data_IF_376972739831
#
_entry.id   IF_376972739831
#
_cell.length_a   1.000
_cell.length_b   1.000
_cell.length_c   1.000
_cell.angle_alpha   90.00
_cell.angle_beta   90.00
_cell.angle_gamma   90.00
#
_symmetry.space_group_name_H-M   'P 1'
#
loop_
_entity.id
_entity.type
_entity.pdbx_description
1 polymer ?
#
# COMPACT_ATOMS: atom_id res chain seq x y z
N UNK A 1 -1.17 -15.76 15.15
CA UNK A 1 -0.73 -16.89 14.19
C UNK A 1 -0.02 -16.34 12.99
N UNK A 2 0.45 -15.16 12.60
CA UNK A 2 1.86 -15.02 11.94
C UNK A 2 3.18 -15.20 13.73
N UNK A 3 4.04 -15.64 12.70
CA UNK A 3 5.24 -15.56 13.76
C UNK A 3 5.82 -16.86 14.04
N UNK A 4 7.15 -17.59 14.59
CA UNK A 4 7.44 -18.99 14.53
C UNK A 4 7.16 -19.83 13.46
N UNK A 5 7.94 -19.30 12.22
CA UNK A 5 7.75 -19.82 11.20
C UNK A 5 6.49 -20.45 10.58
N UNK A 6 5.34 -19.77 11.07
CA UNK A 6 4.02 -20.52 10.68
C UNK A 6 3.67 -20.03 8.89
N UNK A 7 3.36 -21.18 8.55
CA UNK A 7 2.78 -21.01 6.81
C UNK A 7 1.34 -19.88 6.66
N UNK A 8 1.24 -19.78 7.51
CA UNK A 8 0.03 -18.38 7.91
C UNK A 8 0.60 -17.16 6.94
N UNK A 9 1.73 -16.69 6.83
CA UNK A 9 1.86 -16.03 5.51
C UNK A 9 1.98 -16.40 4.29
N UNK A 10 2.20 -17.95 3.99
CA UNK A 10 2.41 -18.02 2.82
C UNK A 10 1.20 -18.22 2.45
N UNK A 11 -0.41 -19.02 3.30
CA UNK A 11 -1.97 -18.90 2.96
C UNK A 11 -2.00 -17.51 2.24
N UNK A 12 -1.60 -16.56 2.75
CA UNK A 12 -2.13 -15.03 2.98
C UNK A 12 -1.64 -14.70 1.07
N UNK A 13 -0.15 -14.88 1.00
CA UNK A 13 0.84 -14.97 -0.28
C UNK A 13 -0.48 -15.62 -1.57
N UNK A 14 -1.15 -16.73 -1.24
CA UNK A 14 -1.99 -17.51 -1.94
C UNK A 14 -3.33 -16.92 -2.20
N UNK A 15 -3.92 -16.34 -1.05
CA UNK A 15 -5.01 -15.64 -1.25
C UNK A 15 -5.13 -14.29 -2.05
N UNK A 16 -3.96 -13.77 -1.61
CA UNK A 16 -3.32 -12.16 -2.28
C UNK A 16 -3.15 -12.75 -3.77
N UNK A 17 -2.75 -13.60 -4.14
CA UNK A 17 -2.47 -14.13 -5.54
C UNK A 17 -4.11 -14.43 -6.07
N UNK A 18 -4.91 -14.88 -5.69
CA UNK A 18 -6.30 -15.44 -6.19
C UNK A 18 -6.94 -14.42 -6.33
N UNK A 19 -6.57 -13.32 -5.20
CA UNK A 19 -7.41 -11.95 -5.76
C UNK A 19 -7.22 -11.18 -6.19
N UNK A 20 -5.79 -11.17 -7.20
CA UNK A 20 -5.22 -9.96 -7.53
C UNK A 20 -5.81 -9.45 -8.50
N UNK A 21 -6.53 -10.31 -9.83
CA UNK A 21 -7.24 -9.95 -10.54
C UNK A 21 -8.29 -8.70 -10.26
N UNK A 22 -9.23 -8.78 -9.13
CA UNK A 22 -10.22 -7.80 -9.25
C UNK A 22 -9.51 -6.55 -8.02
N UNK A 23 -8.39 -6.74 -8.01
CA UNK A 23 -7.65 -5.04 -7.72
C UNK A 23 -7.04 -4.23 -9.07
N UNK A 24 -7.09 -4.95 -10.56
CA UNK A 24 -6.86 -4.22 -11.35
C UNK A 24 -8.32 -3.09 -11.74
N UNK A 25 -7.89 -1.92 -12.16
CA UNK A 25 -9.33 -0.78 -12.64
C UNK A 25 -9.82 -1.28 -13.53
N UNK A 26 -9.44 -2.08 -14.60
CA UNK A 26 -10.80 -3.31 -15.45
C UNK A 26 -11.28 -3.79 -14.76
N UNK A 27 -11.19 -4.19 -13.70
CA UNK A 27 -12.62 -5.37 -13.05
C UNK A 27 -13.14 -4.56 -12.08
N UNK A 28 -13.86 -3.12 -11.96
CA UNK A 28 -14.52 -2.40 -11.56
C UNK A 28 -15.73 -3.19 -10.72
N UNK A 29 -16.25 -3.02 -9.32
CA UNK A 29 -17.57 -3.82 -9.19
C UNK A 29 -17.49 -3.55 -7.67
N UNK A 30 -18.83 -3.48 -7.07
CA UNK A 30 -19.40 -3.54 -5.94
C UNK A 30 -18.24 -4.76 -4.65
N UNK A 31 -17.94 -5.54 -5.49
CA UNK A 31 -16.98 -6.84 -4.20
C UNK A 31 -15.57 -5.40 -4.09
N UNK A 32 -15.10 -4.60 -5.19
CA UNK A 32 -14.10 -4.07 -4.41
C UNK A 32 -14.07 -3.37 -4.08
N UNK A 33 -14.79 -2.37 -3.00
CA UNK A 33 -15.22 -1.62 -1.12
C UNK A 33 -14.78 -3.01 -0.67
N UNK A 34 -15.06 -4.37 -0.35
CA UNK A 34 -15.34 -4.97 0.36
C UNK A 34 -13.43 -5.71 0.80
N UNK A 35 -13.20 -5.81 -0.92
CA UNK A 35 -11.91 -6.08 -0.90
C UNK A 35 -10.72 -5.42 -0.63
N UNK A 36 -10.71 -4.14 -0.53
CA UNK A 36 -10.21 -2.71 -0.04
C UNK A 36 -10.33 -2.53 1.34
N UNK A 37 -10.93 -2.31 1.62
CA UNK A 37 -11.48 -2.23 3.08
C UNK A 37 -11.05 -3.92 4.15
N UNK A 38 -10.96 -4.91 3.91
CA UNK A 38 -10.24 -6.45 3.89
C UNK A 38 -8.80 -5.92 3.99
N UNK A 39 -8.67 -5.07 3.52
CA UNK A 39 -6.63 -4.44 2.53
C UNK A 39 -6.33 -3.75 4.37
N UNK A 40 -7.17 -2.88 4.16
CA UNK A 40 -7.19 -1.48 5.59
C UNK A 40 -7.73 -2.28 6.68
N UNK A 41 -8.49 -3.18 6.95
CA UNK A 41 -8.54 -3.63 8.36
C UNK A 41 -7.47 -4.67 8.72
N UNK A 42 -6.98 -5.00 7.63
CA UNK A 42 -6.01 -6.20 7.83
C UNK A 42 -4.47 -5.66 8.13
N UNK A 43 -4.19 -4.50 7.71
CA UNK A 43 -3.03 -3.42 7.93
C UNK A 43 -3.00 -2.96 9.24
N UNK A 44 -4.14 -2.39 9.76
CA UNK A 44 -4.33 -2.07 11.09
C UNK A 44 -4.35 -2.90 11.87
N UNK A 45 -4.90 -4.32 11.49
CA UNK A 45 -4.89 -5.21 12.82
C UNK A 45 -3.47 -5.90 13.23
N UNK A 46 -2.75 -5.69 11.94
CA UNK A 46 -0.87 -6.08 11.96
C UNK A 46 -0.38 -4.75 12.62
N UNK A 47 -1.02 -3.75 12.86
CA UNK A 47 -0.15 -2.68 13.72
C UNK A 47 -0.60 -2.84 14.81
N UNK A 48 -1.94 -3.36 15.44
CA UNK A 48 -2.32 -3.10 16.66
C UNK A 48 -1.49 -4.21 17.61
N UNK A 49 -0.92 -5.58 16.76
CA UNK A 49 -0.66 -6.21 17.47
C UNK A 49 1.09 -6.06 17.40
N UNK A 50 1.67 -5.13 16.45
CA UNK A 50 2.90 -5.13 16.57
C UNK A 50 2.85 -4.13 17.91
N UNK A 51 1.54 -3.35 17.98
CA UNK A 51 1.72 -2.17 19.09
C UNK A 51 1.42 -3.07 20.64
N UNK A 52 0.94 -3.95 20.37
CA UNK A 52 0.13 -4.68 21.87
C UNK A 52 2.06 -5.59 22.28
N UNK A 53 2.89 -5.78 20.64
CA UNK A 53 3.84 -6.58 21.05
C UNK A 53 5.27 -5.90 21.41
N UNK A 54 5.19 -4.38 21.12
CA UNK A 54 6.11 -3.14 21.65
C UNK A 54 6.13 -2.17 22.48
N UNK A 55 5.23 -2.08 23.25
CA UNK A 55 4.06 -1.02 24.33
C UNK A 55 4.32 -2.22 25.76
N UNK A 56 5.27 -2.67 26.08
CA UNK A 56 4.87 -3.43 27.15
C UNK A 56 5.69 -3.25 28.43
N UNK A 57 5.33 -2.00 28.77
CA UNK A 57 5.42 -1.84 30.53
C UNK A 57 4.04 -2.06 31.22
N UNK A 58 3.19 -2.20 30.80
CA UNK A 58 1.89 -2.43 31.63
C UNK A 58 2.00 -4.38 32.20
N UNK A 59 2.16 -4.19 33.41
CA UNK A 59 1.72 -5.55 34.06
C UNK A 59 0.83 -6.50 34.23
N UNK A 60 -0.08 -6.00 34.02
CA UNK A 60 -1.55 -6.84 33.45
C UNK A 60 -1.99 -7.04 32.28
N UNK A 61 -1.08 -6.67 31.20
CA UNK A 61 -1.57 -7.32 30.07
C UNK A 61 -1.00 -8.68 29.92
N UNK A 62 -1.50 -9.12 29.02
CA UNK A 62 -0.54 -10.80 28.35
C UNK A 62 0.56 -10.72 26.98
N UNK A 63 1.80 -10.81 27.45
CA UNK A 63 2.98 -11.06 26.77
C UNK A 63 2.87 -12.30 26.17
N UNK A 64 3.04 -12.47 24.91
CA UNK A 64 3.25 -13.20 23.86
C UNK A 64 4.50 -13.53 23.71
N UNK A 65 4.93 -14.94 24.35
CA UNK A 65 6.06 -15.25 24.42
C UNK A 65 6.81 -14.99 23.04
N UNK A 66 8.35 -15.11 23.45
CA UNK A 66 9.09 -14.35 22.44
C UNK A 66 8.93 -15.13 21.57
N UNK A 67 9.39 -16.62 21.74
CA UNK A 67 9.19 -17.39 20.34
C UNK A 67 7.93 -16.88 19.58
N UNK A 68 6.83 -16.43 20.00
CA UNK A 68 5.92 -16.19 18.83
C UNK A 68 5.58 -14.76 18.61
N UNK A 69 7.12 -13.72 18.65
CA UNK A 69 6.68 -12.11 18.58
C UNK A 69 6.65 -12.29 16.86
N UNK A 70 6.40 -11.11 16.18
CA UNK A 70 6.98 -11.17 14.83
C UNK A 70 8.40 -10.50 14.88
N UNK A 71 8.93 -11.06 14.00
CA UNK A 71 10.79 -10.58 13.68
C UNK A 71 10.57 -9.68 12.48
N UNK A 72 11.53 -8.84 12.74
CA UNK A 72 11.41 -7.69 11.45
C UNK A 72 11.68 -8.27 9.84
N UNK A 73 11.96 -9.70 10.52
CA UNK A 73 11.68 -10.24 8.56
C UNK A 73 10.08 -10.90 7.98
N UNK A 74 9.59 -10.80 9.05
CA UNK A 74 8.24 -11.29 8.85
C UNK A 74 7.27 -10.10 8.61
N UNK A 75 7.85 -9.15 9.29
CA UNK A 75 6.94 -7.48 8.84
C UNK A 75 7.59 -7.23 7.58
N UNK A 76 8.51 -7.64 6.93
CA UNK A 76 9.23 -6.91 5.78
C UNK A 76 8.43 -8.19 4.90
N UNK A 77 8.34 -9.24 4.90
CA UNK A 77 7.81 -10.16 3.99
C UNK A 77 6.06 -9.88 3.74
N UNK A 78 5.52 -9.79 4.72
CA UNK A 78 3.99 -9.33 5.01
C UNK A 78 3.92 -7.61 4.32
N UNK A 79 4.52 -6.94 4.27
CA UNK A 79 4.75 -5.54 3.48
C UNK A 79 4.89 -6.07 2.19
N UNK A 80 5.75 -6.72 1.62
CA UNK A 80 5.69 -6.76 0.55
C UNK A 80 4.88 -7.78 -0.59
N UNK A 81 4.19 -8.75 0.62
CA UNK A 81 3.04 -9.70 0.01
C UNK A 81 2.08 -8.22 -0.49
N UNK A 82 1.38 -7.47 0.25
CA UNK A 82 0.63 -6.23 0.66
C UNK A 82 0.49 -5.38 -0.21
N UNK A 83 2.37 -4.83 -0.76
CA UNK A 83 2.45 -3.40 -1.28
C UNK A 83 1.96 -3.42 -2.60
N UNK A 84 1.79 -4.24 -3.92
CA UNK A 84 1.26 -4.42 -4.93
C UNK A 84 0.26 -4.24 -5.14
N UNK A 85 -0.73 -4.86 -4.15
CA UNK A 85 -2.46 -4.82 -4.14
C UNK A 85 -2.52 -3.25 -3.67
N UNK A 86 -2.19 -2.50 -2.75
CA UNK A 86 -2.27 -1.09 -1.89
C UNK A 86 -2.04 -0.31 -3.24
N UNK A 87 -0.49 -0.44 -4.12
CA UNK A 87 -0.37 0.56 -5.36
C UNK A 87 -1.33 0.48 -6.29
N UNK A 88 -1.93 -1.18 -6.79
CA UNK A 88 -3.22 -0.73 -7.46
C UNK A 88 -4.31 -0.07 -7.16
N UNK A 89 -4.49 -0.39 -5.75
CA UNK A 89 -5.84 0.64 -5.21
C UNK A 89 -6.08 1.80 -4.85
N UNK A 90 -4.66 2.02 -4.69
CA UNK A 90 -4.70 4.06 -4.53
C UNK A 90 -4.76 4.54 -6.00
N UNK A 91 -4.31 3.86 -6.92
CA UNK A 91 -4.47 4.24 -8.48
C UNK A 91 -6.04 4.37 -8.87
N UNK A 92 -6.50 3.47 -8.70
CA UNK A 92 -8.19 3.46 -8.64
C UNK A 92 -8.87 4.32 -8.50
N UNK A 93 -9.97 4.35 -9.22
CA UNK A 93 -10.98 5.56 -9.59
C UNK A 93 -11.90 5.30 -8.47
N UNK A 94 -12.05 4.68 -7.16
CA UNK A 94 -13.00 4.33 -6.35
C UNK A 94 -12.60 3.41 -5.17
N UNK A 95 -13.07 3.96 -4.00
CA UNK A 95 -12.34 3.59 -2.58
C UNK A 95 -11.15 4.41 -2.05
N UNK A 96 -10.88 5.20 -2.56
CA UNK A 96 -9.33 6.03 -2.53
C UNK A 96 -9.06 6.05 -0.78
N UNK A 97 -10.25 6.50 -0.07
CA UNK A 97 -9.68 6.58 1.54
C UNK A 97 -9.22 5.45 2.47
N UNK A 98 -9.84 4.29 2.07
CA UNK A 98 -9.21 2.84 2.66
C UNK A 98 -7.90 2.40 1.82
N UNK A 99 -7.43 2.64 0.42
CA UNK A 99 -6.34 2.43 -0.07
C UNK A 99 -5.69 3.52 0.91
N UNK A 100 -5.63 4.31 0.67
CA UNK A 100 -4.68 5.80 1.28
C UNK A 100 -4.82 5.21 2.90
N UNK A 101 -5.53 4.67 3.42
CA UNK A 101 -5.47 4.36 5.17
C UNK A 101 -4.63 3.16 5.21
N UNK A 102 -4.68 1.99 4.20
CA UNK A 102 -3.81 0.83 3.79
C UNK A 102 -1.97 1.12 3.74
N UNK A 103 -2.21 1.75 3.03
CA UNK A 103 -0.78 2.70 2.14
C UNK A 103 -0.39 3.37 3.66
N UNK A 104 -0.91 4.39 4.43
CA UNK A 104 -0.74 4.79 5.53
C UNK A 104 -0.07 4.04 6.80
N UNK A 105 -0.46 2.57 6.40
CA UNK A 105 -0.41 1.54 7.66
C UNK A 105 0.71 0.93 7.04
N UNK A 106 0.71 0.69 6.05
CA UNK A 106 2.26 -0.06 5.27
C UNK A 106 3.46 0.76 5.43
N UNK A 107 3.11 2.14 5.43
CA UNK A 107 4.68 3.10 5.65
C UNK A 107 4.75 3.32 7.02
N UNK A 108 3.79 2.79 8.33
CA UNK A 108 4.27 3.16 9.54
C UNK A 108 4.76 1.76 9.62
N UNK A 109 4.75 0.60 8.90
CA UNK A 109 5.49 -0.42 9.39
C UNK A 109 6.67 -0.75 8.23
N UNK A 110 7.23 -0.33 7.32
CA UNK A 110 8.21 -0.20 6.55
C UNK A 110 8.69 0.66 5.56
N UNK A 111 8.55 2.01 5.89
CA UNK A 111 8.46 3.23 4.55
C UNK A 111 9.60 3.14 3.68
N UNK A 112 10.65 2.46 4.00
CA UNK A 112 11.62 1.88 2.86
C UNK A 112 11.07 1.63 1.64
N UNK A 113 10.05 1.03 1.89
CA UNK A 113 9.58 -0.01 0.64
C UNK A 113 8.48 0.69 0.16
N UNK A 114 7.86 1.17 0.55
CA UNK A 114 6.55 2.02 0.26
C UNK A 114 6.55 3.40 -0.35
N UNK A 115 7.10 4.54 0.47
CA UNK A 115 7.40 5.83 0.10
C UNK A 115 7.96 6.12 -1.33
N UNK A 116 9.45 5.66 -1.90
CA UNK A 116 10.12 5.61 -2.61
C UNK A 116 9.17 5.45 -4.22
N UNK A 117 8.58 4.38 -3.76
CA UNK A 117 7.81 3.82 -5.35
C UNK A 117 6.14 5.36 -5.50
N UNK A 118 5.84 5.46 -4.64
CA UNK A 118 4.66 6.38 -4.54
C UNK A 118 4.96 7.71 -4.93
N UNK A 119 6.44 8.50 -4.43
CA UNK A 119 7.01 9.49 -5.18
C UNK A 119 7.42 9.36 -6.54
N UNK A 120 8.34 8.18 -7.03
CA UNK A 120 8.79 8.26 -8.06
C UNK A 120 7.51 8.04 -8.96
N UNK A 121 6.59 7.53 -8.81
CA UNK A 121 4.78 7.30 -9.36
C UNK A 121 4.09 8.76 -9.61
N UNK A 122 4.39 9.79 -8.61
CA UNK A 122 3.84 11.19 -8.33
C UNK A 122 4.60 11.77 -9.38
N UNK A 123 6.03 11.70 -9.42
CA UNK A 123 7.05 12.63 -9.92
C UNK A 123 6.93 12.86 -11.16
N UNK A 124 6.84 10.98 -11.64
CA UNK A 124 6.49 10.65 -13.10
C UNK A 124 5.00 11.22 -13.76
N UNK A 125 4.07 10.98 -13.27
CA UNK A 125 2.83 11.40 -13.88
C UNK A 125 2.61 12.86 -13.66
N UNK A 126 3.48 13.93 -12.93
CA UNK A 126 3.35 15.20 -13.12
C UNK A 126 4.37 15.66 -14.44
N UNK A 127 5.57 14.89 -14.52
CA UNK A 127 6.42 14.94 -15.95
C UNK A 127 5.59 14.91 -17.25
N UNK A 128 4.66 13.54 -16.98
CA UNK A 128 4.08 13.27 -18.23
C UNK A 128 2.49 14.28 -18.55
N UNK A 129 2.39 15.23 -17.65
CA UNK A 129 1.27 15.99 -17.87
C UNK A 129 2.16 16.99 -18.22
N UNK A 130 2.81 17.31 -18.10
CA UNK A 130 3.65 18.64 -18.87
C UNK A 130 4.25 18.35 -19.88
N UNK A 131 4.60 17.15 -20.42
CA UNK A 131 4.96 17.05 -21.74
C UNK A 131 3.47 16.60 -22.27
N UNK A 132 2.38 16.44 -21.96
CA UNK A 132 0.76 16.61 -22.43
C UNK A 132 0.47 17.94 -22.78
N UNK A 133 1.21 19.09 -22.53
CA UNK A 133 0.77 20.80 -22.40
C UNK A 133 1.17 20.57 -24.38
N UNK A 134 0.52 21.42 -25.27
CA UNK A 134 0.58 21.38 -26.34
C UNK A 134 2.15 22.59 -26.45
N UNK A 135 2.97 21.88 -27.20
CA UNK A 135 4.13 23.25 -27.60
C UNK A 135 3.48 24.76 -27.62
N UNK A 136 4.01 25.59 -27.55
CA UNK A 136 3.53 27.34 -27.60
C UNK A 136 3.54 26.88 -29.39
N UNK A 137 2.56 26.99 -30.49
CA UNK A 137 2.58 27.15 -31.68
C UNK A 137 3.49 28.28 -31.54
N UNK A 138 4.27 27.82 -32.75
CA UNK A 138 5.75 28.44 -33.85
C UNK A 138 4.71 30.06 -34.61
N UNK A 139 3.11 30.03 -34.57
CA UNK A 139 3.08 30.86 -35.11
C UNK A 139 2.46 32.05 -34.10
N UNK A 140 3.39 32.36 -32.63
CA UNK A 140 3.17 33.52 -31.99
C UNK A 140 4.51 34.50 -32.28
N UNK A 141 5.34 34.07 -32.74
CA UNK A 141 6.25 34.94 -33.25
C UNK A 141 6.50 35.81 -34.52
N UNK A 142 5.22 36.16 -34.92
CA UNK A 142 5.25 37.23 -35.78
C UNK A 142 6.04 38.60 -35.23
N UNK A 143 7.38 39.34 -36.26
CA UNK A 143 7.90 39.98 -35.79
C UNK A 143 7.55 41.18 -36.08
N UNK A 144 7.03 42.11 -35.36
CA UNK A 144 6.57 43.36 -35.55
C UNK A 144 7.42 43.96 -36.37
N UNK A 145 7.35 44.46 -37.54
CA UNK A 145 7.82 44.92 -38.83
C UNK A 145 7.50 46.50 -38.69
N UNK A 146 8.59 47.31 -38.03
CA UNK A 146 8.70 48.69 -38.51
C UNK A 146 7.76 49.68 -38.65
#
# INVERSE_FOLDING_TARGET
>A
MMGNGSSCLQYLRNLFTAIKSFYYPSNTGDFQHGIVQFLAELTQSFIDRLHLESKTDRIWQFKPLQSYRLTEQDITDFVNCVKEHVFISIFNKTHQEDAAKAFRNLAMLRPELVVPTIVEQSVFFIYSIDRMSPLPSLDSFHPSTA
#
